data_IF_944380086887
#
_entry.id   IF_944380086887
#
_cell.length_a   1.000
_cell.length_b   1.000
_cell.length_c   1.000
_cell.angle_alpha   90.00
_cell.angle_beta   90.00
_cell.angle_gamma   90.00
#
_symmetry.space_group_name_H-M   'P 1'
#
loop_
_entity.id
_entity.type
_entity.pdbx_description
1 polymer ?
#
# COMPACT_ATOMS: atom_id res chain seq x y z
N UNK A 1 -33.27 -18.24 -0.45
CA UNK A 1 -32.90 -20.12 -0.61
C UNK A 1 -31.94 -19.30 -2.11
N UNK A 2 -30.37 -19.89 -1.90
CA UNK A 2 -29.59 -20.00 -2.79
C UNK A 2 -28.80 -18.98 -3.45
N UNK A 3 -27.68 -18.55 -3.55
CA UNK A 3 -26.77 -19.24 -2.91
C UNK A 3 -25.42 -17.53 -3.04
N UNK A 4 -24.82 -17.34 -2.07
CA UNK A 4 -23.07 -16.55 -2.14
C UNK A 4 -22.33 -17.72 -3.31
N UNK A 5 -21.12 -16.72 -3.95
CA UNK A 5 -20.40 -17.18 -4.26
C UNK A 5 -19.18 -16.63 -3.48
N UNK A 6 -18.43 -18.13 -2.67
CA UNK A 6 -17.13 -17.64 -2.22
C UNK A 6 -16.19 -18.32 -3.18
N UNK A 7 -15.39 -17.43 -3.29
CA UNK A 7 -13.46 -17.48 -4.34
C UNK A 7 -13.08 -18.32 -3.49
N UNK A 8 -12.59 -19.55 -3.49
CA UNK A 8 -11.37 -20.75 -3.02
C UNK A 8 -10.38 -20.33 -4.05
N UNK A 9 -9.55 -20.37 -3.07
CA UNK A 9 -7.87 -19.98 -4.44
C UNK A 9 -7.23 -21.59 -2.89
N UNK A 10 -7.22 -22.61 -3.69
CA UNK A 10 -6.49 -24.01 -3.57
C UNK A 10 -5.26 -24.10 -4.38
N UNK A 11 -3.62 -23.99 -3.86
CA UNK A 11 -2.69 -24.43 -4.88
C UNK A 11 -1.20 -25.39 -4.13
N UNK A 12 -1.27 -26.36 -4.63
CA UNK A 12 -0.87 -27.31 -4.57
C UNK A 12 0.66 -27.23 -4.45
N UNK A 13 1.34 -27.71 -3.15
CA UNK A 13 2.75 -27.97 -2.57
C UNK A 13 3.57 -29.34 -3.51
N UNK A 14 4.77 -28.69 -4.10
CA UNK A 14 5.62 -29.91 -4.14
C UNK A 14 7.10 -29.34 -4.07
N UNK A 15 7.85 -30.54 -3.59
CA UNK A 15 9.11 -30.56 -2.74
C UNK A 15 9.70 -30.65 -4.41
N UNK A 16 11.68 -30.13 -3.81
CA UNK A 16 12.89 -30.16 -4.78
C UNK A 16 13.74 -29.52 -3.51
N UNK A 17 14.26 -30.54 -3.00
CA UNK A 17 15.64 -30.20 -2.33
C UNK A 17 17.13 -30.36 -3.10
N UNK A 18 17.94 -29.47 -2.96
CA UNK A 18 19.23 -29.68 -2.63
C UNK A 18 20.28 -28.81 -2.96
N UNK A 19 21.48 -28.01 -1.94
CA UNK A 19 22.74 -27.33 -1.56
C UNK A 19 23.55 -27.99 -2.68
N UNK A 20 24.68 -26.42 -2.46
CA UNK A 20 26.01 -26.63 -2.12
C UNK A 20 26.69 -24.75 -2.83
N UNK A 21 27.16 -24.63 -1.09
CA UNK A 21 28.66 -24.05 -1.30
C UNK A 21 29.00 -22.97 -1.97
N UNK A 22 29.72 -21.94 -1.21
CA UNK A 22 30.93 -21.33 -1.40
C UNK A 22 32.02 -20.69 -2.36
N UNK A 23 31.82 -19.40 -2.62
CA UNK A 23 33.54 -19.06 -2.31
C UNK A 23 33.17 -17.56 -2.97
N UNK A 24 34.48 -16.53 -2.02
CA UNK A 24 34.38 -15.44 -2.21
C UNK A 24 35.43 -14.63 -2.86
N UNK A 25 34.94 -13.45 -3.66
CA UNK A 25 35.97 -12.74 -3.76
C UNK A 25 35.70 -10.99 -4.51
N UNK A 26 35.23 -10.06 -3.93
CA UNK A 26 35.19 -8.60 -4.00
C UNK A 26 36.79 -8.53 -5.29
N UNK A 27 36.81 -7.13 -5.96
CA UNK A 27 35.84 -5.87 -6.20
C UNK A 27 35.40 -5.23 -7.30
N UNK A 28 35.44 -3.91 -7.50
CA UNK A 28 35.30 -2.77 -7.12
C UNK A 28 34.34 -1.87 -7.10
N UNK A 29 34.21 -0.74 -6.58
CA UNK A 29 33.72 0.69 -6.76
C UNK A 29 33.45 1.38 -7.80
N UNK A 30 32.21 1.33 -8.64
CA UNK A 30 31.81 2.31 -9.84
C UNK A 30 30.37 3.05 -8.64
N UNK A 31 30.59 4.32 -8.82
CA UNK A 31 29.27 5.32 -9.11
C UNK A 31 29.38 6.02 -10.27
N UNK A 32 28.17 6.04 -10.22
CA UNK A 32 27.47 7.40 -11.41
C UNK A 32 26.76 7.66 -10.98
N UNK A 33 25.81 8.37 -10.45
CA UNK A 33 24.77 9.60 -10.01
C UNK A 33 23.81 9.61 -11.45
N UNK A 34 23.18 7.99 -11.26
CA UNK A 34 22.55 8.34 -12.62
C UNK A 34 20.94 9.25 -12.29
N UNK A 35 20.87 10.44 -13.66
CA UNK A 35 19.98 10.99 -14.28
C UNK A 35 18.61 9.74 -14.05
N UNK A 36 17.63 10.62 -14.00
CA UNK A 36 16.25 10.32 -12.94
C UNK A 36 15.61 10.27 -14.70
N UNK A 37 16.21 8.73 -15.24
CA UNK A 37 14.94 8.40 -16.08
C UNK A 37 13.72 8.06 -15.79
N UNK A 38 13.03 9.40 -16.21
CA UNK A 38 11.70 9.33 -16.00
C UNK A 38 11.25 7.52 -16.62
N UNK A 39 10.38 7.34 -15.79
CA UNK A 39 9.49 5.85 -16.83
C UNK A 39 8.90 5.84 -18.22
N UNK A 40 9.26 5.25 -18.85
CA UNK A 40 8.79 6.17 -20.44
C UNK A 40 7.45 4.80 -20.20
N UNK A 41 6.58 5.91 -20.28
CA UNK A 41 5.21 4.91 -20.25
C UNK A 41 4.34 5.76 -21.56
N UNK A 42 4.04 5.14 -22.24
CA UNK A 42 2.92 5.30 -23.14
C UNK A 42 1.43 6.34 -22.69
N UNK A 43 1.75 7.42 -22.55
CA UNK A 43 0.73 8.55 -22.19
C UNK A 43 -0.51 8.61 -22.94
N UNK A 44 -0.78 8.03 -23.96
CA UNK A 44 -2.25 7.74 -24.72
C UNK A 44 -2.66 6.26 -24.21
N UNK A 45 -2.11 5.44 -23.67
CA UNK A 45 -2.61 4.29 -23.31
C UNK A 45 -3.10 4.91 -21.43
N UNK A 46 -2.17 5.69 -20.95
CA UNK A 46 -2.09 6.03 -19.35
C UNK A 46 -3.75 6.93 -19.66
N UNK A 47 -3.72 7.89 -20.63
CA UNK A 47 -4.94 8.82 -20.52
C UNK A 47 -6.46 7.81 -21.22
N UNK A 48 -6.28 6.84 -21.73
CA UNK A 48 -6.98 5.82 -22.28
C UNK A 48 -7.70 4.86 -21.08
N UNK A 49 -6.39 4.49 -19.77
CA UNK A 49 -6.94 3.73 -18.55
C UNK A 49 -7.74 4.85 -17.76
N UNK A 50 -7.19 5.82 -17.28
CA UNK A 50 -8.17 6.97 -17.14
C UNK A 50 -9.23 7.15 -17.18
N UNK A 51 -9.71 7.71 -18.60
CA UNK A 51 -10.80 7.49 -19.59
C UNK A 51 -12.04 6.49 -19.18
N UNK A 52 -11.33 5.24 -19.01
CA UNK A 52 -12.00 3.75 -19.02
C UNK A 52 -12.40 3.83 -17.34
N UNK A 53 -11.71 4.06 -16.54
CA UNK A 53 -12.43 4.54 -15.45
C UNK A 53 -13.44 5.37 -14.64
N UNK A 54 -13.18 6.38 -15.16
CA UNK A 54 -13.44 7.47 -15.54
C UNK A 54 -15.45 7.50 -15.93
N UNK A 55 -15.23 7.02 -17.10
CA UNK A 55 -16.96 6.45 -18.01
C UNK A 55 -17.03 5.35 -16.94
N UNK A 56 -16.31 4.10 -16.49
CA UNK A 56 -17.46 3.00 -15.74
C UNK A 56 -18.04 3.46 -14.16
N UNK A 57 -17.11 4.84 -13.65
CA UNK A 57 -17.20 5.46 -11.88
C UNK A 57 -18.22 6.30 -12.45
N UNK A 58 -18.71 7.12 -13.29
CA UNK A 58 -19.38 7.85 -13.44
C UNK A 58 -21.27 6.83 -13.26
N UNK A 59 -21.57 6.05 -12.96
CA UNK A 59 -22.52 5.46 -12.68
C UNK A 59 -22.83 5.41 -11.55
N UNK A 60 -23.51 5.87 -10.97
CA UNK A 60 -24.78 6.32 -9.57
C UNK A 60 -24.66 4.97 -8.31
N UNK A 61 -24.75 4.00 -9.10
CA UNK A 61 -24.44 2.47 -7.98
C UNK A 61 -23.05 2.31 -8.03
N UNK A 62 -21.88 2.87 -8.12
CA UNK A 62 -21.05 2.26 -7.49
C UNK A 62 -20.26 2.92 -6.44
N UNK A 63 -20.69 1.86 -5.38
CA UNK A 63 -20.26 2.21 -4.02
C UNK A 63 -18.92 2.09 -3.69
N UNK A 64 -17.83 1.11 -4.56
CA UNK A 64 -17.20 0.47 -4.08
C UNK A 64 -15.47 1.00 -3.80
N UNK A 65 -15.71 1.99 -4.06
CA UNK A 65 -14.58 3.53 -3.83
C UNK A 65 -14.86 4.31 -2.40
N UNK A 66 -15.87 3.79 -1.82
CA UNK A 66 -16.12 4.35 -0.24
C UNK A 66 -14.80 3.73 0.55
N UNK A 67 -14.94 2.48 0.52
CA UNK A 67 -13.79 1.81 1.55
C UNK A 67 -12.57 2.21 1.73
N UNK A 68 -11.66 2.58 0.07
CA UNK A 68 -10.53 2.78 0.62
C UNK A 68 -10.23 4.71 0.72
N UNK A 69 -11.21 5.16 1.24
CA UNK A 69 -11.36 6.44 1.10
C UNK A 69 -11.84 6.26 3.12
N UNK A 70 -12.61 5.47 3.26
CA UNK A 70 -12.71 5.68 4.94
C UNK A 70 -12.01 5.34 5.65
N UNK A 71 -11.13 4.51 5.29
CA UNK A 71 -10.18 4.06 6.02
C UNK A 71 -8.92 4.87 5.96
N UNK A 72 -8.48 5.56 5.08
CA UNK A 72 -7.34 6.32 5.06
C UNK A 72 -7.65 7.86 5.89
N UNK A 73 -9.22 8.11 5.36
CA UNK A 73 -9.62 9.03 6.43
C UNK A 73 -9.72 8.86 8.04
N UNK A 74 -10.22 7.74 8.35
CA UNK A 74 -9.99 7.27 9.91
C UNK A 74 -8.93 7.40 10.45
N UNK A 75 -8.12 6.88 9.94
CA UNK A 75 -6.00 6.79 10.35
C UNK A 75 -6.05 7.80 10.21
N UNK A 76 -6.38 9.11 9.47
CA UNK A 76 -5.85 10.35 9.31
C UNK A 76 -6.41 11.06 10.24
N UNK A 77 -7.39 10.73 10.39
CA UNK A 77 -8.43 11.90 11.86
C UNK A 77 -7.68 10.98 13.36
N UNK A 78 -7.46 10.17 13.42
CA UNK A 78 -6.86 9.61 14.61
C UNK A 78 -5.39 10.00 14.77
N UNK A 79 -4.87 9.64 13.75
CA UNK A 79 -3.37 9.96 14.06
C UNK A 79 -2.95 11.24 15.17
N UNK A 80 -1.62 11.24 15.67
CA UNK A 80 -0.99 12.15 16.27
C UNK A 80 0.34 11.82 16.83
N UNK A 81 1.12 12.91 16.29
CA UNK A 81 2.79 12.58 16.47
C UNK A 81 2.86 12.11 18.07
N UNK A 82 3.18 10.39 18.11
CA UNK A 82 3.22 9.80 18.74
C UNK A 82 4.50 10.48 20.29
N UNK A 83 3.89 10.06 21.24
CA UNK A 83 4.78 10.00 22.49
C UNK A 83 4.67 8.63 23.16
N UNK A 84 5.53 7.97 23.88
CA UNK A 84 5.94 6.45 24.08
C UNK A 84 4.56 6.09 24.83
N UNK A 85 3.82 6.71 25.58
CA UNK A 85 2.60 6.33 27.09
C UNK A 85 1.32 6.28 25.98
N UNK A 86 1.00 6.46 24.86
CA UNK A 86 -0.18 7.09 23.91
C UNK A 86 0.11 6.33 22.63
N UNK A 87 1.40 5.93 21.85
CA UNK A 87 1.60 4.87 20.31
C UNK A 87 0.47 3.82 20.39
N UNK A 88 0.63 2.50 21.46
CA UNK A 88 -0.46 1.60 21.20
C UNK A 88 -1.98 2.27 20.91
N UNK A 89 -2.48 3.41 22.00
CA UNK A 89 -3.98 3.67 21.64
C UNK A 89 -4.12 4.42 20.67
N UNK A 90 -3.49 5.21 20.01
CA UNK A 90 -3.18 6.09 18.92
C UNK A 90 -3.45 4.73 17.61
N UNK A 91 -2.61 4.38 18.13
CA UNK A 91 -2.67 2.96 16.46
C UNK A 91 -3.28 2.28 16.32
N UNK A 92 -4.15 1.59 17.75
CA UNK A 92 -5.39 0.82 17.22
C UNK A 92 -6.73 1.86 17.18
N UNK A 93 -6.75 2.62 17.61
CA UNK A 93 -7.72 3.79 17.28
C UNK A 93 -7.60 4.63 15.49
N UNK A 94 -6.50 4.33 14.90
CA UNK A 94 -6.67 4.93 13.25
C UNK A 94 -6.89 3.51 12.36
N UNK A 95 -6.73 2.36 13.52
CA UNK A 95 -7.19 1.33 12.41
C UNK A 95 -8.50 0.03 12.77
N UNK A 96 -9.58 1.53 13.85
CA UNK A 96 -10.76 0.90 14.48
C UNK A 96 -11.90 1.64 13.60
N UNK A 97 -11.92 0.68 12.40
CA UNK A 97 -13.47 1.60 11.72
C UNK A 97 -13.96 -0.30 11.00
N UNK A 98 -15.70 0.38 10.87
CA UNK A 98 -16.66 -1.10 10.23
C UNK A 98 -15.93 -1.31 9.02
N UNK A 99 -15.04 -0.69 8.49
CA UNK A 99 -14.58 -0.59 6.93
C UNK A 99 -13.07 -1.48 6.66
N UNK A 100 -11.99 -1.51 8.20
CA UNK A 100 -11.01 -1.68 7.80
C UNK A 100 -10.61 -3.02 8.49
N UNK A 101 -11.38 -3.66 8.84
CA UNK A 101 -11.83 -5.33 9.55
C UNK A 101 -11.34 -6.24 8.45
N UNK A 102 -11.94 -6.19 7.16
CA UNK A 102 -12.04 -6.94 6.09
C UNK A 102 -10.88 -6.16 5.17
N UNK A 103 -10.19 -5.76 5.24
CA UNK A 103 -9.10 -5.37 3.89
C UNK A 103 -7.85 -6.62 4.59
N UNK A 104 -7.47 -6.50 6.03
CA UNK A 104 -6.32 -7.10 6.94
C UNK A 104 -6.36 -8.76 7.24
N UNK A 105 -7.44 -9.06 7.62
CA UNK A 105 -8.09 -10.53 7.87
C UNK A 105 -7.72 -11.57 6.65
N UNK A 106 -6.67 -12.02 6.42
CA UNK A 106 -6.40 -13.33 5.79
C UNK A 106 -6.00 -14.41 7.04
N UNK A 107 -5.78 -15.72 6.53
CA UNK A 107 -5.32 -16.76 7.38
C UNK A 107 -3.61 -16.69 7.15
N UNK A 108 -3.15 -16.49 8.40
CA UNK A 108 -1.81 -16.38 9.04
C UNK A 108 -1.55 -14.90 8.80
N UNK A 109 -2.66 -13.86 8.40
CA UNK A 109 -1.85 -12.61 8.42
C UNK A 109 -2.66 -11.78 9.23
N UNK A 110 -1.88 -10.83 10.02
CA UNK A 110 -2.47 -10.06 10.90
C UNK A 110 -1.84 -8.83 11.52
N UNK A 111 -1.47 -8.03 10.54
CA UNK A 111 -0.49 -6.60 10.60
C UNK A 111 -0.54 -5.80 11.85
N UNK A 112 -2.15 -5.77 11.73
CA UNK A 112 -2.38 -4.89 13.33
C UNK A 112 -2.73 -5.53 14.67
N UNK A 113 -2.88 -6.94 15.03
CA UNK A 113 -2.64 -7.94 16.05
C UNK A 113 -0.70 -7.66 16.18
N UNK A 114 -0.02 -7.54 15.20
CA UNK A 114 1.46 -8.06 15.38
C UNK A 114 2.37 -6.61 16.06
N UNK A 115 1.82 -5.60 15.20
CA UNK A 115 2.36 -3.84 15.16
C UNK A 115 2.12 -4.04 16.99
N UNK A 116 0.67 -4.48 16.91
CA UNK A 116 0.24 -4.14 18.63
C UNK A 116 1.34 -4.85 19.45
N UNK A 117 1.62 -5.91 19.55
CA UNK A 117 2.68 -6.47 19.74
C UNK A 117 4.13 -5.86 19.61
N UNK A 118 4.59 -5.60 18.97
CA UNK A 118 5.91 -5.03 18.58
C UNK A 118 5.99 -3.40 19.38
N UNK A 119 4.90 -2.76 19.52
CA UNK A 119 4.94 -1.72 20.21
C UNK A 119 4.81 -2.04 22.09
N UNK A 120 4.19 -3.21 22.49
CA UNK A 120 4.47 -3.88 23.67
C UNK A 120 6.13 -4.06 23.80
N UNK A 121 6.25 -4.99 23.05
CA UNK A 121 7.63 -5.61 23.01
C UNK A 121 8.93 -4.43 23.89
N UNK A 122 9.06 -3.06 22.20
CA UNK A 122 9.63 -2.15 23.00
C UNK A 122 9.02 -1.05 22.90
N UNK A 123 8.07 -0.15 23.63
CA UNK A 123 7.58 0.97 23.33
C UNK A 123 8.40 2.16 22.98
N UNK A 124 9.31 2.13 23.15
CA UNK A 124 10.18 3.71 23.02
C UNK A 124 10.51 3.29 22.01
N UNK A 125 11.52 2.14 20.92
CA UNK A 125 11.98 2.10 20.23
C UNK A 125 10.60 2.25 18.85
N UNK A 126 9.59 1.46 19.14
CA UNK A 126 8.12 1.61 18.05
C UNK A 126 7.55 2.85 18.15
N UNK A 127 8.10 3.89 19.23
CA UNK A 127 7.88 5.51 18.87
C UNK A 127 9.17 6.13 18.19
N UNK A 128 10.19 5.76 17.99
CA UNK A 128 11.46 5.93 17.49
C UNK A 128 10.89 5.91 15.96
N UNK A 129 10.47 4.66 15.87
CA UNK A 129 10.24 4.02 14.13
C UNK A 129 8.96 4.71 13.70
N UNK A 130 7.97 5.00 14.49
CA UNK A 130 6.55 5.88 14.09
C UNK A 130 6.91 6.95 13.48
N UNK A 131 7.70 8.28 14.57
CA UNK A 131 8.33 9.24 14.45
C UNK A 131 9.31 9.17 13.22
N UNK A 132 10.01 8.66 12.71
CA UNK A 132 10.88 8.78 11.32
C UNK A 132 10.20 8.22 10.42
N UNK A 133 8.90 7.15 10.69
CA UNK A 133 8.24 6.85 9.23
C UNK A 133 7.13 8.33 8.92
N UNK A 134 6.70 9.16 10.28
CA UNK A 134 6.24 10.57 10.10
C UNK A 134 6.86 11.76 9.35
N UNK A 135 8.40 11.25 9.36
CA UNK A 135 8.49 12.95 8.78
C UNK A 135 9.13 12.69 7.76
N UNK A 136 7.80 13.18 7.17
CA UNK A 136 8.26 13.82 5.99
C UNK A 136 9.58 14.88 4.92
N UNK A 137 10.31 15.41 6.14
CA UNK A 137 11.51 15.97 5.80
C UNK A 137 12.82 14.51 5.21
N UNK A 138 12.44 13.49 5.52
CA UNK A 138 13.35 12.54 4.80
C UNK A 138 12.78 11.52 3.77
N UNK A 139 13.60 11.22 2.98
CA UNK A 139 13.15 10.44 2.00
C UNK A 139 12.92 9.18 2.52
N UNK A 140 11.39 9.36 1.55
CA UNK A 140 10.36 8.23 1.59
C UNK A 140 11.08 6.51 1.59
N UNK A 141 12.81 6.33 0.44
CA UNK A 141 12.89 5.18 0.46
C UNK A 141 13.64 4.74 2.21
N UNK A 142 14.18 6.28 2.84
CA UNK A 142 15.26 6.12 3.60
C UNK A 142 13.79 5.94 5.06
N UNK A 143 13.33 5.92 5.18
CA UNK A 143 12.27 6.28 6.01
C UNK A 143 11.37 4.57 6.09
N UNK A 144 11.16 4.20 4.83
CA UNK A 144 10.37 2.77 4.52
C UNK A 144 11.77 1.80 4.82
N UNK A 145 12.81 1.93 4.56
CA UNK A 145 14.01 0.98 4.90
C UNK A 145 14.28 1.17 6.48
N UNK A 146 14.55 2.27 7.38
CA UNK A 146 14.53 2.22 8.54
C UNK A 146 13.02 1.59 9.83
N UNK A 147 12.07 2.11 9.06
CA UNK A 147 10.78 1.46 9.40
C UNK A 147 10.68 -0.56 9.33
N UNK A 148 11.08 -0.90 8.48
CA UNK A 148 11.64 -2.21 8.61
C UNK A 148 12.72 -2.70 9.60
N UNK A 149 13.79 -2.26 9.53
CA UNK A 149 14.75 -2.17 10.29
C UNK A 149 14.07 -2.20 11.82
N UNK A 150 13.68 -1.06 11.99
CA UNK A 150 12.79 -1.18 13.40
C UNK A 150 11.97 -2.21 13.50
N UNK A 151 11.26 -3.03 12.53
CA UNK A 151 10.22 -4.04 12.88
C UNK A 151 10.91 -5.04 12.88
N UNK A 152 11.71 -5.70 12.85
CA UNK A 152 13.27 -6.81 12.67
C UNK A 152 13.22 -6.80 13.97
N UNK A 153 14.27 -5.34 14.52
CA UNK A 153 14.49 -5.25 16.03
C UNK A 153 13.55 -5.73 16.97
N UNK A 154 12.11 -5.32 16.84
CA UNK A 154 11.24 -5.21 17.43
C UNK A 154 10.74 -6.62 17.82
N UNK A 155 10.32 -7.32 16.22
CA UNK A 155 10.35 -8.66 16.29
C UNK A 155 11.62 -9.40 17.38
N UNK A 156 12.36 -9.34 16.99
CA UNK A 156 13.70 -10.28 18.37
C UNK A 156 13.10 -9.97 19.15
N UNK A 157 13.10 -8.54 20.03
CA UNK A 157 12.61 -8.10 21.02
C UNK A 157 11.72 -8.92 21.97
N UNK A 158 10.77 -8.94 20.53
CA UNK A 158 9.36 -9.89 21.12
C UNK A 158 9.58 -10.83 21.72
N UNK A 159 10.83 -11.98 20.86
CA UNK A 159 10.71 -13.46 20.92
C UNK A 159 11.56 -13.60 21.73
N UNK A 160 12.36 -12.84 22.07
CA UNK A 160 13.32 -12.87 23.07
C UNK A 160 12.60 -12.86 24.81
N UNK A 161 11.67 -12.11 25.06
CA UNK A 161 10.39 -11.61 25.53
C UNK A 161 9.95 -12.77 25.77
N UNK A 162 9.50 -13.04 24.79
CA UNK A 162 8.56 -14.68 24.23
C UNK A 162 8.82 -15.90 23.98
N UNK A 163 9.56 -16.70 24.86
CA UNK A 163 10.66 -17.64 24.09
C UNK A 163 9.51 -18.68 23.61
N UNK A 164 8.36 -18.89 23.94
CA UNK A 164 7.14 -19.83 22.87
C UNK A 164 6.71 -19.33 21.91
N UNK A 165 6.84 -17.40 21.12
CA UNK A 165 6.74 -17.13 20.24
C UNK A 165 6.13 -17.64 19.20
N UNK A 166 4.98 -18.07 18.48
CA UNK A 166 5.42 -18.62 16.84
C UNK A 166 5.51 -17.73 16.17
N UNK A 167 5.51 -16.30 16.27
CA UNK A 167 5.71 -15.02 15.09
C UNK A 167 6.98 -15.21 14.72
N UNK A 168 7.23 -15.50 13.74
CA UNK A 168 8.55 -15.34 12.54
C UNK A 168 8.03 -14.12 12.03
N UNK A 169 7.86 -13.44 11.39
CA UNK A 169 7.32 -12.38 11.05
C UNK A 169 6.76 -11.31 11.31
N UNK A 170 7.09 -9.75 10.64
CA UNK A 170 6.00 -8.68 11.26
C UNK A 170 4.98 -8.35 10.84
N UNK A 171 4.81 -8.97 9.77
CA UNK A 171 3.68 -8.63 8.72
C UNK A 171 3.38 -6.98 8.00
N UNK A 172 4.65 -6.37 7.91
CA UNK A 172 4.80 -4.81 8.10
C UNK A 172 4.75 -4.44 6.20
N UNK A 173 4.24 -5.31 5.51
CA UNK A 173 4.89 -5.27 3.69
C UNK A 173 4.15 -3.93 2.95
N UNK A 174 4.17 -4.49 1.75
CA UNK A 174 4.59 -2.80 0.98
C UNK A 174 2.46 -2.18 0.83
N UNK A 175 1.47 -3.56 0.96
CA UNK A 175 0.33 -2.70 1.74
C UNK A 175 0.07 -2.49 2.63
N UNK A 176 0.71 -2.77 3.83
CA UNK A 176 0.28 -2.28 4.84
C UNK A 176 0.86 -0.73 5.42
N UNK A 177 2.33 -0.88 4.61
CA UNK A 177 3.21 0.52 4.68
C UNK A 177 2.26 1.36 3.82
N UNK A 178 1.83 1.23 2.79
CA UNK A 178 1.06 2.33 1.80
C UNK A 178 -0.45 2.51 2.66
N UNK A 179 -0.85 2.28 3.38
CA UNK A 179 -1.74 2.84 4.15
C UNK A 179 -1.19 3.37 5.37
N UNK A 180 -0.63 3.33 6.08
CA UNK A 180 0.19 4.38 7.04
C UNK A 180 1.03 5.06 6.50
N UNK A 181 1.39 5.57 5.19
CA UNK A 181 1.56 6.73 4.02
C UNK A 181 0.84 7.15 3.85
N UNK A 182 -0.42 6.67 3.60
CA UNK A 182 -1.85 7.66 3.24
C UNK A 182 -2.62 7.83 4.35
N UNK A 183 -2.48 7.36 5.66
CA UNK A 183 -3.81 8.04 6.24
C UNK A 183 -2.39 9.15 7.20
N UNK A 184 -1.18 8.98 7.18
CA UNK A 184 -0.17 9.90 7.78
C UNK A 184 0.11 11.77 6.31
N UNK A 185 0.02 11.29 5.17
CA UNK A 185 0.03 11.92 4.39
C UNK A 185 -1.00 11.45 3.24
N UNK A 186 -2.33 12.07 3.32
CA UNK A 186 -3.78 11.75 2.49
C UNK A 186 -3.37 12.55 1.24
N UNK A 187 -2.70 13.41 0.86
CA UNK A 187 -2.50 14.41 -0.02
C UNK A 187 -1.34 14.21 -1.30
N UNK A 188 0.07 12.76 -0.51
CA UNK A 188 1.09 12.64 -1.09
C UNK A 188 1.00 11.17 -1.45
N UNK A 189 0.63 10.48 -0.63
CA UNK A 189 0.33 8.84 -0.88
C UNK A 189 -0.99 8.18 -1.48
N UNK A 190 -0.60 7.33 -1.91
CA UNK A 190 -1.82 6.33 -2.30
C UNK A 190 -1.93 5.16 -2.00
N UNK A 191 -3.04 4.25 -1.64
CA UNK A 191 -2.81 2.70 -1.11
C UNK A 191 -2.21 2.07 -2.11
N UNK A 192 -1.46 1.21 -1.81
CA UNK A 192 -0.90 -0.01 -2.67
C UNK A 192 -1.89 -1.31 -3.29
N UNK A 193 -2.31 -1.74 -4.53
CA UNK A 193 -3.43 -2.60 -4.31
C UNK A 193 -2.55 -4.13 -4.48
N UNK A 194 -1.26 -3.69 -4.80
CA UNK A 194 -0.42 -5.33 -4.57
C UNK A 194 0.18 -5.44 -5.68
N UNK A 195 1.35 -6.53 -5.75
CA UNK A 195 1.91 -6.41 -7.15
C UNK A 195 1.31 -6.95 -8.56
N UNK A 196 0.56 -7.88 -8.77
CA UNK A 196 -0.05 -9.07 -9.25
C UNK A 196 -0.97 -7.29 -10.56
N UNK A 197 -1.85 -6.52 -9.32
CA UNK A 197 -2.68 -5.65 -9.82
C UNK A 197 -2.01 -4.27 -10.56
N UNK A 198 -0.52 -3.71 -9.75
CA UNK A 198 0.02 -3.11 -10.14
C UNK A 198 0.72 -3.65 -11.18
N UNK A 199 1.49 -4.51 -11.68
CA UNK A 199 1.88 -5.35 -12.74
C UNK A 199 1.07 -5.02 -14.04
N UNK A 200 0.00 -5.32 -13.58
CA UNK A 200 -1.04 -5.63 -14.88
C UNK A 200 -1.70 -4.17 -15.58
N UNK A 201 -1.34 -2.94 -14.24
CA UNK A 201 -1.32 -1.90 -14.72
C UNK A 201 -0.66 -1.30 -15.52
N UNK A 202 0.87 -1.69 -14.89
CA UNK A 202 1.96 -1.45 -16.03
C UNK A 202 2.13 -1.92 -17.25
N UNK A 203 1.55 -3.05 -17.53
CA UNK A 203 1.35 -3.79 -18.53
C UNK A 203 0.31 -3.10 -19.54
N UNK A 204 -0.59 -2.66 -18.79
CA UNK A 204 -2.27 -1.84 -19.56
C UNK A 204 -1.46 -0.72 -20.31
N UNK A 205 -0.20 0.43 -19.28
CA UNK A 205 0.05 1.38 -19.88
C UNK A 205 1.37 1.27 -20.58
N UNK A 206 1.30 0.09 -21.30
CA UNK A 206 2.64 -0.31 -21.74
C UNK A 206 4.52 0.41 -21.28
N UNK A 207 4.15 0.34 -19.85
CA UNK A 207 5.62 0.23 -18.90
C UNK A 207 6.67 -0.69 -19.25
N UNK A 208 7.77 -0.64 -20.00
CA UNK A 208 8.97 -1.40 -20.46
C UNK A 208 9.40 -2.23 -19.51
N UNK A 209 9.17 -1.63 -18.82
CA UNK A 209 9.73 -2.33 -16.88
C UNK A 209 8.62 -2.67 -15.62
N UNK A 210 8.68 -3.82 -15.84
CA UNK A 210 7.55 -3.85 -15.27
C UNK A 210 8.09 -4.59 -13.78
N UNK A 211 7.88 -4.14 -12.43
CA UNK A 211 8.29 -4.52 -11.06
C UNK A 211 7.63 -6.32 -10.99
N UNK A 212 9.46 -6.97 -10.53
CA UNK A 212 9.18 -8.36 -10.49
C UNK A 212 8.84 -8.54 -8.78
N UNK A 213 8.91 -7.30 -7.84
CA UNK A 213 8.76 -7.90 -6.96
C UNK A 213 7.93 -6.42 -6.31
N UNK A 214 7.63 -6.28 -4.74
CA UNK A 214 7.07 -5.67 -4.57
C UNK A 214 7.72 -4.28 -4.23
N UNK A 215 7.05 -2.90 -4.78
CA UNK A 215 8.93 -1.69 -5.01
C UNK A 215 7.61 -0.65 -4.68
N UNK A 216 7.23 0.22 -3.56
CA UNK A 216 6.17 0.62 -3.13
C UNK A 216 6.87 2.22 -3.70
N UNK A 217 8.40 2.77 -3.63
CA UNK A 217 8.60 3.84 -4.52
C UNK A 217 8.39 3.90 -5.39
N UNK A 218 8.82 3.00 -6.30
CA UNK A 218 8.18 2.88 -7.54
C UNK A 218 6.33 3.36 -7.54
N UNK A 219 5.99 2.28 -7.19
CA UNK A 219 4.12 2.93 -6.90
C UNK A 219 3.71 4.16 -6.51
N UNK A 220 4.61 4.72 -5.61
CA UNK A 220 4.03 6.04 -5.14
C UNK A 220 4.72 6.76 -6.42
N UNK A 221 5.61 6.65 -7.12
CA UNK A 221 6.13 7.91 -8.15
C UNK A 221 5.21 7.65 -9.54
N UNK A 222 4.53 6.50 -9.74
CA UNK A 222 3.35 5.72 -10.66
C UNK A 222 2.29 6.84 -10.18
N UNK A 223 1.66 6.74 -9.16
CA UNK A 223 0.52 7.11 -9.09
C UNK A 223 0.37 8.87 -8.38
N UNK A 224 1.61 9.01 -8.56
CA UNK A 224 1.74 10.90 -8.57
C UNK A 224 1.50 11.08 -10.16
N UNK A 225 2.02 10.46 -10.75
CA UNK A 225 2.02 10.77 -12.38
C UNK A 225 0.50 10.29 -12.74
N UNK A 226 -0.34 9.21 -12.01
CA UNK A 226 -1.52 8.96 -12.36
C UNK A 226 -2.31 10.43 -11.81
N UNK A 227 -2.40 10.62 -10.78
CA UNK A 227 -2.82 11.94 -10.23
C UNK A 227 -3.13 12.81 -11.35
N UNK A 228 -1.79 13.48 -11.70
CA UNK A 228 -1.45 14.43 -12.29
C UNK A 228 -2.19 14.80 -13.44
N UNK A 229 -2.06 13.66 -14.40
CA UNK A 229 -2.92 12.98 -15.44
C UNK A 229 -4.71 13.30 -15.14
N UNK A 230 -5.21 12.99 -14.22
CA UNK A 230 -6.37 12.81 -13.97
C UNK A 230 -6.87 13.81 -13.60
N UNK A 231 -6.05 14.89 -12.88
CA UNK A 231 -6.52 16.29 -12.68
C UNK A 231 -6.43 16.83 -14.07
N UNK A 232 -5.54 16.86 -15.33
CA UNK A 232 -5.80 17.34 -16.33
C UNK A 232 -7.47 17.20 -17.29
N UNK A 233 -7.91 15.91 -16.98
CA UNK A 233 -8.73 15.08 -17.26
C UNK A 233 -10.19 16.15 -17.33
N UNK A 234 -10.80 16.48 -18.06
CA UNK A 234 -11.58 17.62 -17.89
C UNK A 234 -13.00 16.71 -17.56
N UNK A 235 -13.03 15.38 -17.72
CA UNK A 235 -14.37 14.78 -16.78
C UNK A 235 -14.05 14.29 -15.29
N UNK A 236 -12.55 14.53 -14.56
CA UNK A 236 -12.42 14.65 -13.49
C UNK A 236 -13.23 15.36 -12.41
N UNK A 237 -13.80 16.82 -13.24
CA UNK A 237 -14.96 17.89 -11.90
C UNK A 237 -16.03 16.95 -12.39
N UNK A 238 -16.52 16.54 -13.19
CA UNK A 238 -17.54 15.73 -12.63
C UNK A 238 -17.73 14.31 -12.27
N UNK A 239 -17.02 13.78 -11.97
CA UNK A 239 -16.57 12.29 -11.19
C UNK A 239 -16.54 13.31 -10.06
N UNK A 240 -15.58 14.59 -9.07
CA UNK A 240 -15.97 14.87 -8.23
C UNK A 240 -17.37 15.10 -8.11
N UNK A 241 -17.79 15.98 -8.30
CA UNK A 241 -19.42 16.45 -8.31
C UNK A 241 -20.52 15.24 -7.88
N UNK A 242 -20.38 14.02 -8.68
CA UNK A 242 -20.79 12.62 -8.30
C UNK A 242 -20.55 12.15 -6.84
N UNK A 243 -19.59 12.41 -6.46
CA UNK A 243 -18.81 12.01 -5.50
C UNK A 243 -18.27 13.01 -4.31
N UNK A 244 -19.71 14.07 -4.17
CA UNK A 244 -19.51 14.90 -3.11
C UNK A 244 -19.67 14.62 -1.93
N UNK A 245 -18.55 14.48 -1.31
CA UNK A 245 -18.59 14.21 0.45
C UNK A 245 -20.26 14.35 1.03
N UNK A 246 -20.74 15.51 1.18
CA UNK A 246 -22.07 15.60 1.29
C UNK A 246 -22.72 14.29 1.26
N UNK A 247 -23.25 13.76 -0.19
CA UNK A 247 -23.82 12.79 -0.36
C UNK A 247 -23.53 11.02 0.74
N UNK A 248 -22.64 11.30 0.91
CA UNK A 248 -21.97 9.73 1.65
C UNK A 248 -21.27 9.44 2.76
N UNK A 249 -21.12 10.78 3.34
CA UNK A 249 -20.78 10.70 4.66
C UNK A 249 -19.42 10.34 5.01
N UNK A 250 -18.09 10.21 3.83
CA UNK A 250 -17.16 9.66 3.93
C UNK A 250 -16.13 10.91 3.32
N UNK A 251 -15.30 11.25 4.01
CA UNK A 251 -14.10 12.36 3.64
C UNK A 251 -13.91 11.73 2.17
N UNK A 252 -13.72 12.79 1.39
CA UNK A 252 -13.10 12.32 -0.51
C UNK A 252 -11.60 12.76 0.05
N UNK A 253 -10.90 12.39 -0.35
CA UNK A 253 -9.67 11.95 -0.62
C UNK A 253 -8.91 11.78 -2.35
N UNK A 254 -8.29 13.27 -2.80
CA UNK A 254 -8.32 13.23 -4.24
C UNK A 254 -7.10 12.22 -5.14
N UNK A 255 -6.04 12.55 -3.56
CA UNK A 255 -5.12 11.31 -3.98
C UNK A 255 -4.91 9.85 -4.21
N UNK A 256 -6.31 9.34 -3.71
CA UNK A 256 -6.90 7.73 -3.76
C UNK A 256 -7.04 7.48 -4.80
N UNK A 257 -7.92 8.67 -5.98
CA UNK A 257 -8.13 8.12 -6.90
C UNK A 257 -7.43 7.75 -7.94
N UNK A 258 -5.97 7.99 -7.82
CA UNK A 258 -4.98 7.10 -8.18
C UNK A 258 -4.68 5.82 -8.09
N UNK A 259 -5.32 5.33 -6.91
CA UNK A 259 -5.08 4.17 -6.63
C UNK A 259 -6.18 3.48 -7.07
N UNK A 260 -7.49 3.73 -7.17
CA UNK A 260 -8.20 3.83 -8.01
C UNK A 260 -8.48 3.09 -9.15
N UNK A 261 -7.67 4.56 -10.05
CA UNK A 261 -7.63 4.23 -11.48
C UNK A 261 -6.58 3.09 -11.41
N UNK A 262 -5.95 3.05 -10.81
CA UNK A 262 -4.66 1.85 -10.84
C UNK A 262 -5.15 0.34 -10.63
N UNK A 263 -6.13 -0.16 -9.06
CA UNK A 263 -6.65 -1.26 -9.58
C UNK A 263 -7.33 -1.66 -10.02
N UNK A 264 -8.46 -0.53 -11.02
CA UNK A 264 -9.44 -0.85 -11.98
C UNK A 264 -8.75 -1.23 -13.34
N UNK A 265 -7.90 -0.95 -13.56
CA UNK A 265 -7.51 -0.83 -15.14
C UNK A 265 -6.72 -2.12 -14.72
N UNK A 266 -5.90 -2.52 -13.83
CA UNK A 266 -5.19 -3.65 -13.14
C UNK A 266 -5.67 -5.01 -13.19
N UNK A 267 -7.14 -4.74 -12.56
CA UNK A 267 -8.11 -5.56 -12.62
C UNK A 267 -9.02 -6.36 -14.03
N UNK A 268 -8.74 -5.04 -14.83
CA UNK A 268 -9.61 -5.27 -15.87
C UNK A 268 -8.31 -5.78 -17.05
N UNK A 269 -6.85 -5.13 -16.97
CA UNK A 269 -6.14 -5.70 -17.76
C UNK A 269 -5.79 -7.22 -17.23
N UNK A 270 -5.68 -7.86 -16.21
CA UNK A 270 -5.53 -9.29 -15.47
C UNK A 270 -6.75 -10.36 -16.17
N UNK A 271 -8.06 -9.68 -16.00
CA UNK A 271 -9.30 -10.44 -16.41
C UNK A 271 -9.55 -11.01 -18.20
N UNK A 272 -8.84 -9.71 -19.11
CA UNK A 272 -8.57 -9.44 -20.01
C UNK A 272 -7.29 -10.21 -21.00
N UNK A 273 -6.24 -10.77 -19.90
CA UNK A 273 -5.07 -11.48 -20.77
C UNK A 273 -5.44 -13.30 -20.00
N UNK A 274 -6.14 -13.72 -19.96
CA UNK A 274 -6.52 -15.06 -19.95
C UNK A 274 -7.18 -15.56 -20.81
#
# INVERSE_FOLDING_TARGET
>A
MHRSKTYFYEILLTDGCRKLDACATSPPLIVPSGVKKSIPMKVHLLEKAIDHYISASLKPDALDWYYPHAMVSDFNTHWSPPDPAGLSAIYDSCLRSDYSQRWWKRDHYRPKEIMLLLIEADTELATIAWKDLSNDTASLEGRLSRFDYYCNELLQIHRQKHFRSVETYHHQDAPVLSLYLSGLFPHKYALYPGLDIFQSFCRAIGSPDIPVVDDLIRYMKVASIVFTFLQRNPRYELLLKQRDPSMHKVTHIPFLQSFEVIAFEGERYKTSGT
#
